data_IF_248569801702
#
_entry.id   IF_248569801702
#
_cell.length_a   1.000
_cell.length_b   1.000
_cell.length_c   1.000
_cell.angle_alpha   90.00
_cell.angle_beta   90.00
_cell.angle_gamma   90.00
#
_symmetry.space_group_name_H-M   'P 1'
#
loop_
_entity.id
_entity.type
_entity.pdbx_description
1 polymer ?
#
# COMPACT_ATOMS: atom_id res chain seq x y z
N UNK A 1 6.62 2.96 18.29
CA UNK A 1 7.94 1.96 17.82
C UNK A 1 8.24 3.48 16.50
N UNK A 2 9.64 3.31 16.54
CA UNK A 2 10.28 4.53 15.97
C UNK A 2 11.25 3.75 15.04
N UNK A 3 11.36 3.95 14.22
CA UNK A 3 12.43 3.08 12.63
C UNK A 3 12.95 4.34 11.95
N UNK A 4 14.46 4.12 11.61
CA UNK A 4 14.97 4.82 11.08
C UNK A 4 15.82 4.08 9.71
N UNK A 5 15.95 4.69 8.65
CA UNK A 5 16.36 4.02 7.27
C UNK A 5 17.09 5.48 6.81
N UNK A 6 18.17 4.75 6.57
CA UNK A 6 19.40 5.52 5.89
C UNK A 6 19.62 5.06 4.38
N UNK A 7 18.59 4.19 3.73
CA UNK A 7 18.77 3.87 2.53
C UNK A 7 17.57 3.41 1.62
N UNK A 8 17.63 3.52 0.61
CA UNK A 8 16.46 2.70 -0.21
C UNK A 8 16.38 1.40 0.34
N UNK A 9 17.40 0.74 0.77
CA UNK A 9 17.55 -1.08 0.63
C UNK A 9 16.82 -1.06 2.23
N UNK A 10 17.22 -0.11 2.92
CA UNK A 10 16.91 -0.17 4.00
C UNK A 10 15.26 -0.38 4.19
N UNK A 11 14.57 1.02 3.36
CA UNK A 11 13.46 1.31 3.62
C UNK A 11 12.49 -0.53 3.19
N UNK A 12 13.21 -0.62 2.46
CA UNK A 12 12.43 -1.88 1.54
C UNK A 12 12.10 -3.04 2.50
N UNK A 13 13.39 -3.32 3.56
CA UNK A 13 13.55 -4.34 4.60
C UNK A 13 12.45 -3.83 5.61
N UNK A 14 12.47 -2.88 5.75
CA UNK A 14 11.37 -2.17 7.62
C UNK A 14 10.04 -2.57 6.46
N UNK A 15 10.06 -2.45 5.34
CA UNK A 15 8.51 -2.47 4.46
C UNK A 15 8.68 -4.61 4.59
N UNK A 16 9.13 -4.96 4.25
CA UNK A 16 9.00 -6.45 4.34
C UNK A 16 9.21 -6.69 5.85
N UNK A 17 9.63 -6.56 6.62
CA UNK A 17 9.21 -7.01 8.18
C UNK A 17 8.01 -6.65 8.46
N UNK A 18 7.65 -5.15 8.13
CA UNK A 18 6.10 -4.77 8.66
C UNK A 18 5.05 -5.56 7.61
N UNK A 19 5.13 -5.93 6.69
CA UNK A 19 4.37 -7.37 5.97
C UNK A 19 4.22 -8.28 6.32
N UNK A 20 5.70 -8.85 6.63
CA UNK A 20 5.35 -10.22 7.53
C UNK A 20 4.18 -10.32 8.57
N UNK A 21 4.27 -9.28 9.43
CA UNK A 21 3.33 -9.32 10.64
C UNK A 21 2.08 -8.95 9.98
N UNK A 22 1.77 -8.79 8.69
CA UNK A 22 0.25 -8.39 8.30
C UNK A 22 -0.70 -8.99 8.05
N UNK A 23 -1.78 -8.82 8.49
CA UNK A 23 -2.99 -10.07 8.33
C UNK A 23 -4.28 -9.34 7.14
N UNK A 24 -5.29 -10.49 7.26
CA UNK A 24 -6.71 -9.80 6.44
C UNK A 24 -6.65 -8.82 7.14
N UNK A 25 -7.50 -7.88 6.51
CA UNK A 25 -7.76 -6.56 7.43
C UNK A 25 -7.26 -5.72 8.08
N UNK A 26 -6.22 -5.62 8.21
CA UNK A 26 -5.19 -4.55 8.45
C UNK A 26 -5.25 -3.26 7.35
N UNK A 27 -5.02 -2.31 8.05
CA UNK A 27 -4.60 -0.89 7.45
C UNK A 27 -3.71 -0.19 7.67
N UNK A 28 -2.86 -0.08 6.77
CA UNK A 28 -1.26 0.37 6.60
C UNK A 28 -1.25 2.34 5.78
N UNK A 29 -1.71 3.26 6.81
CA UNK A 29 -1.77 4.66 6.03
C UNK A 29 -0.20 5.01 5.72
N UNK A 30 0.22 5.50 4.95
CA UNK A 30 1.61 5.74 4.32
C UNK A 30 1.40 7.25 4.30
N UNK A 31 1.94 8.43 5.23
CA UNK A 31 1.48 9.65 4.79
C UNK A 31 3.42 10.71 4.88
N UNK A 32 3.45 11.28 3.93
CA UNK A 32 5.02 12.39 4.34
C UNK A 32 4.75 12.94 2.49
N UNK A 33 6.01 13.74 2.46
CA UNK A 33 5.84 14.73 1.65
C UNK A 33 6.22 13.70 0.07
N UNK A 34 6.31 14.49 -1.12
CA UNK A 34 6.24 13.99 -2.33
C UNK A 34 7.82 13.74 -2.30
N UNK A 35 8.54 12.54 -2.47
CA UNK A 35 9.97 12.02 -2.32
C UNK A 35 9.85 11.50 -0.69
N UNK A 36 9.66 11.50 0.14
CA UNK A 36 9.43 10.68 1.40
C UNK A 36 9.84 9.54 1.43
N UNK A 37 9.77 8.61 0.07
CA UNK A 37 9.91 7.51 0.40
C UNK A 37 8.94 6.15 0.33
N UNK A 38 7.50 6.73 0.34
CA UNK A 38 6.09 6.09 0.30
C UNK A 38 6.14 4.99 -1.00
N UNK A 39 6.18 5.20 -2.33
CA UNK A 39 6.73 3.92 -3.00
C UNK A 39 7.50 3.17 -2.54
N UNK A 40 8.87 3.43 -2.35
CA UNK A 40 10.34 2.32 -1.66
C UNK A 40 8.95 1.42 -1.23
N UNK A 41 8.75 2.50 0.14
CA UNK A 41 7.95 1.46 1.36
C UNK A 41 6.96 0.45 0.55
N UNK A 42 5.79 0.67 -0.32
CA UNK A 42 5.17 0.11 -0.93
C UNK A 42 6.02 -1.22 -1.79
N UNK A 43 6.86 -0.87 -2.15
CA UNK A 43 7.71 -2.34 -3.10
C UNK A 43 8.17 -3.09 -2.08
N UNK A 44 8.57 -2.40 -0.77
CA UNK A 44 9.41 -3.68 0.20
C UNK A 44 7.70 -4.24 0.61
N UNK A 45 6.34 -3.98 0.48
CA UNK A 45 5.64 -4.22 1.13
C UNK A 45 5.09 -5.67 -0.39
N UNK A 46 4.84 -5.15 -1.49
CA UNK A 46 4.58 -5.95 -2.46
C UNK A 46 5.42 -7.40 -2.77
N UNK A 47 6.70 -7.16 -2.73
CA UNK A 47 7.86 -7.75 -2.67
C UNK A 47 8.38 -8.74 -1.57
N UNK A 48 7.40 -8.46 -0.66
CA UNK A 48 7.36 -9.68 0.55
C UNK A 48 6.31 -10.93 0.12
N UNK A 49 5.35 -9.95 -0.06
CA UNK A 49 4.05 -11.09 -1.07
C UNK A 49 4.44 -11.52 -2.58
N UNK A 50 5.88 -11.35 -2.37
CA UNK A 50 6.23 -12.24 -4.55
C UNK A 50 5.86 -11.23 -5.58
N UNK A 51 5.44 -9.64 -5.34
CA UNK A 51 4.56 -8.90 -6.20
C UNK A 51 6.19 -8.00 -6.56
N UNK A 52 6.75 -8.36 -6.69
CA UNK A 52 8.27 -7.49 -7.12
C UNK A 52 8.26 -6.64 -8.62
N UNK A 53 7.59 -7.32 -9.17
CA UNK A 53 7.63 -7.02 -10.51
C UNK A 53 6.56 -5.97 -10.66
N UNK A 54 5.38 -5.77 -9.98
CA UNK A 54 3.63 -5.62 -9.97
C UNK A 54 3.45 -4.30 -9.53
N UNK A 55 4.86 -3.27 -9.30
CA UNK A 55 4.60 -1.56 -8.91
C UNK A 55 4.66 -1.00 -10.15
N UNK A 56 3.25 -0.60 -10.66
CA UNK A 56 3.03 0.11 -11.53
C UNK A 56 2.04 1.36 -10.94
N UNK A 57 2.80 2.52 -10.83
CA UNK A 57 2.16 3.67 -10.66
C UNK A 57 0.82 3.58 -11.27
N UNK A 58 -0.34 3.70 -10.54
CA UNK A 58 -1.90 3.85 -10.80
C UNK A 58 -1.90 4.99 -11.52
N UNK A 59 -1.48 4.68 -12.82
CA UNK A 59 -1.48 6.01 -13.54
C UNK A 59 -2.80 6.60 -14.64
N UNK A 60 -4.05 5.64 -13.99
CA UNK A 60 -5.15 6.46 -14.11
C UNK A 60 -6.27 5.66 -12.83
N UNK A 61 -5.80 4.52 -12.31
CA UNK A 61 -6.82 3.49 -11.29
C UNK A 61 -6.68 4.56 -10.02
N UNK A 62 -7.49 4.77 -8.77
CA UNK A 62 -7.59 5.16 -7.57
C UNK A 62 -7.01 4.23 -7.04
N UNK A 63 -7.32 2.57 -6.76
CA UNK A 63 -6.55 1.35 -6.31
C UNK A 63 -6.03 0.71 -7.73
N UNK A 64 -4.78 0.00 -6.92
CA UNK A 64 -4.35 -1.12 -7.48
C UNK A 64 -4.64 -2.35 -6.96
N UNK A 65 -5.65 -3.55 -7.09
CA UNK A 65 -5.52 -4.56 -6.62
C UNK A 65 -4.29 -5.75 -7.21
N UNK A 66 -4.06 -6.34 -5.36
CA UNK A 66 -3.26 -7.27 -5.94
C UNK A 66 -3.45 -8.59 -5.40
N UNK A 67 -3.81 -9.56 -6.43
CA UNK A 67 -3.83 -10.87 -5.63
C UNK A 67 -2.70 -11.47 -4.78
N UNK A 68 -2.55 -12.24 -4.05
CA UNK A 68 -1.67 -12.78 -2.94
C UNK A 68 -2.17 -14.47 -2.55
N UNK A 69 -1.50 -15.63 -2.23
CA UNK A 69 -1.79 -16.72 -1.59
C UNK A 69 -2.54 -16.57 -0.34
N UNK A 70 -2.52 -15.11 0.52
CA UNK A 70 -2.73 -15.34 1.74
C UNK A 70 -4.03 -14.44 1.27
N UNK A 71 -4.11 -13.01 1.09
CA UNK A 71 -5.30 -12.41 0.82
C UNK A 71 -4.82 -11.01 0.16
N UNK A 72 -5.72 -10.54 -0.52
CA UNK A 72 -5.85 -9.58 -1.82
C UNK A 72 -5.30 -8.04 -0.85
N UNK A 73 -3.79 -7.72 -1.98
CA UNK A 73 -3.53 -6.04 -1.30
C UNK A 73 -4.76 -5.20 -2.04
N UNK A 74 -4.84 -4.56 -0.94
CA UNK A 74 -5.42 -2.73 -1.86
C UNK A 74 -4.51 -1.64 -1.58
N UNK A 75 -3.50 -1.04 -2.34
CA UNK A 75 -2.91 -0.08 -2.49
C UNK A 75 -3.66 1.40 -3.27
N UNK A 76 -3.98 2.38 -2.25
CA UNK A 76 -4.78 3.16 -2.76
C UNK A 76 -3.97 4.26 -2.87
N UNK A 77 -3.92 5.23 -4.15
CA UNK A 77 -3.29 6.52 -4.13
C UNK A 77 -4.07 7.89 -4.02
N UNK A 78 -4.50 7.86 -2.77
CA UNK A 78 -5.61 8.88 -2.37
C UNK A 78 -5.18 10.50 -2.24
N UNK A 79 -3.83 10.98 -2.91
CA UNK A 79 -3.16 12.14 -3.27
C UNK A 79 -3.81 12.81 -4.43
N UNK A 80 -4.59 11.51 -4.97
CA UNK A 80 -5.12 12.32 -6.22
C UNK A 80 -6.59 12.32 -5.93
N UNK A 81 -6.95 12.16 -4.58
CA UNK A 81 -8.33 12.50 -4.78
C UNK A 81 -8.59 13.93 -4.09
N UNK A 82 -9.69 14.52 -4.81
CA UNK A 82 -9.74 15.55 -3.84
C UNK A 82 -10.49 16.30 -2.70
N UNK A 83 -11.31 15.14 -2.41
CA UNK A 83 -12.19 15.38 -1.29
C UNK A 83 -12.67 13.38 -1.01
N UNK A 84 -13.24 13.42 0.15
CA UNK A 84 -14.38 12.07 0.37
C UNK A 84 -15.06 11.30 -0.47
N UNK A 85 -15.62 12.53 -1.23
CA UNK A 85 -16.90 12.11 -1.90
C UNK A 85 -16.57 11.57 -3.06
N UNK A 86 -15.06 11.65 -3.70
CA UNK A 86 -14.54 11.00 -4.51
C UNK A 86 -13.90 9.49 -4.59
N UNK A 87 -13.59 9.57 -3.20
CA UNK A 87 -13.26 7.89 -2.52
C UNK A 87 -14.82 7.46 -2.42
N UNK A 88 -15.53 7.84 -2.25
CA UNK A 88 -17.29 7.50 -2.02
C UNK A 88 -17.82 6.71 -3.59
N UNK A 89 -17.37 7.65 -4.47
CA UNK A 89 -18.21 7.75 -5.89
C UNK A 89 -17.20 6.80 -6.62
N UNK A 90 -16.15 5.96 -6.57
CA UNK A 90 -15.30 4.79 -6.69
C UNK A 90 -15.72 3.75 -5.98
N UNK A 91 -16.48 3.36 -5.20
CA UNK A 91 -17.12 2.56 -4.57
C UNK A 91 -15.44 2.51 -3.38
N UNK A 92 -15.23 3.27 -3.04
CA UNK A 92 -13.73 3.14 -2.22
C UNK A 92 -14.13 2.66 -0.49
N UNK A 93 -15.65 2.65 0.09
CA UNK A 93 -15.80 1.69 1.00
C UNK A 93 -16.35 0.59 0.95
N UNK A 94 -16.66 -0.08 -0.48
CA UNK A 94 -16.91 -1.58 -0.55
C UNK A 94 -15.61 -2.09 -0.44
N UNK A 95 -14.42 -1.85 -0.65
CA UNK A 95 -13.02 -2.69 0.07
C UNK A 95 -12.59 -2.76 1.16
N UNK A 96 -13.45 -1.98 2.13
CA UNK A 96 -13.36 -2.02 3.74
C UNK A 96 -14.56 -3.45 3.86
N UNK A 97 -15.18 -3.86 3.33
CA UNK A 97 -15.74 -4.31 3.36
C UNK A 97 -15.54 -6.18 3.09
N UNK A 98 -14.21 -5.80 2.20
CA UNK A 98 -14.09 -6.98 1.67
C UNK A 98 -13.05 -7.86 2.72
N UNK A 99 -12.85 -7.30 4.05
CA UNK A 99 -11.90 -8.27 4.76
C UNK A 99 -10.42 -8.30 3.94
N UNK A 100 -9.69 -7.42 3.69
CA UNK A 100 -8.09 -7.19 3.70
C UNK A 100 -7.34 -6.36 3.53
N UNK A 101 -6.20 -6.81 3.60
CA UNK A 101 -5.05 -5.34 3.63
C UNK A 101 -5.39 -4.17 2.86
N UNK A 102 -5.18 -3.02 3.65
CA UNK A 102 -5.07 -1.65 2.75
C UNK A 102 -4.12 -1.22 3.34
N UNK A 103 -3.41 -0.51 1.67
CA UNK A 103 -2.31 0.39 2.44
C UNK A 103 -1.72 1.32 1.50
#
# INVERSE_FOLDING_TARGET
MKLISHSEIETIQIAKKIASNLKKGDILVLSGNLGAGKTKFTEGILSYFGLQNEISSPTFTIVNEYETEKFPLFHFDVYRLEDVDEFSAIGGEEYFDKRCLHY
#
